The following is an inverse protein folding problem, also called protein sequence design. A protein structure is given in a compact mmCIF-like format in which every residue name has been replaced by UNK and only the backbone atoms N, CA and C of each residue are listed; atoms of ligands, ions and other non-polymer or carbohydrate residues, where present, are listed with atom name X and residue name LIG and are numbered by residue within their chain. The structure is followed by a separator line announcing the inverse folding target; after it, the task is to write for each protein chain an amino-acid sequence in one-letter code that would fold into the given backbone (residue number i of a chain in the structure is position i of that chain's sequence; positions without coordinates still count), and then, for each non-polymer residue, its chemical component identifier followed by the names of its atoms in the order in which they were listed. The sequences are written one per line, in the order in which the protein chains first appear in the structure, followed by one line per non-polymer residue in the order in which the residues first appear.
data_IF_827329376445
#
_entry.id   IF_827329376445
#
_cell.length_a   1.000
_cell.length_b   1.000
_cell.length_c   1.000
_cell.angle_alpha   90.00
_cell.angle_beta   90.00
_cell.angle_gamma   90.00
#
_symmetry.space_group_name_H-M   'P 1'
#
loop_
_entity.id
_entity.type
_entity.pdbx_description
1 polymer ?
#
# COMPACT_ATOMS: atom_id res chain seq x y z
N UNK A 1 -51.12 15.57 33.34
CA UNK A 1 -49.04 15.94 33.32
C UNK A 1 -48.56 14.60 32.59
N UNK A 2 -48.50 13.35 32.01
CA UNK A 2 -47.92 12.36 31.41
C UNK A 2 -47.40 12.17 30.49
N UNK A 3 -48.14 12.76 29.43
CA UNK A 3 -48.00 12.64 28.22
C UNK A 3 -46.65 13.41 27.81
N UNK A 4 -46.39 14.23 27.96
CA UNK A 4 -44.99 15.24 27.72
C UNK A 4 -43.65 14.51 28.18
N UNK A 5 -43.72 14.04 29.37
CA UNK A 5 -42.81 13.08 30.08
C UNK A 5 -42.36 11.97 28.67
N UNK A 6 -43.29 11.36 28.62
CA UNK A 6 -43.35 9.79 27.51
C UNK A 6 -42.71 10.38 26.43
N UNK A 7 -42.93 11.73 25.55
CA UNK A 7 -42.03 12.25 24.46
C UNK A 7 -41.05 12.27 24.91
N UNK A 8 -40.97 13.32 25.80
CA UNK A 8 -39.66 13.95 26.27
C UNK A 8 -38.19 12.63 26.74
N UNK A 9 -38.90 11.07 27.00
CA UNK A 9 -37.90 9.98 27.23
C UNK A 9 -38.34 9.09 25.88
N UNK A 10 -38.97 8.98 25.34
CA UNK A 10 -38.65 8.18 23.68
C UNK A 10 -37.72 9.26 22.98
N UNK A 11 -37.80 10.92 22.46
CA UNK A 11 -36.21 11.56 22.00
C UNK A 11 -35.51 11.14 22.69
N UNK A 12 -35.32 11.26 24.05
CA UNK A 12 -33.82 11.40 24.61
C UNK A 12 -33.56 9.81 24.37
N UNK A 13 -34.81 8.54 24.26
CA UNK A 13 -33.76 7.08 24.19
C UNK A 13 -33.15 6.79 22.45
N UNK A 14 -34.42 7.68 21.63
CA UNK A 14 -34.40 7.95 20.17
C UNK A 14 -32.24 8.33 20.17
N UNK A 15 -32.29 9.84 20.31
CA UNK A 15 -31.00 10.30 20.66
C UNK A 15 -29.66 9.48 21.15
N UNK A 16 -29.93 8.73 22.46
CA UNK A 16 -28.94 7.85 22.82
C UNK A 16 -28.90 6.94 22.19
N UNK A 17 -29.70 6.26 21.17
CA UNK A 17 -29.20 4.90 20.46
C UNK A 17 -29.04 5.24 18.85
N UNK A 18 -29.30 6.49 18.54
CA UNK A 18 -28.42 7.30 17.37
C UNK A 18 -26.93 7.76 17.69
N UNK A 19 -26.63 8.05 19.26
CA UNK A 19 -24.79 8.31 19.48
C UNK A 19 -24.18 7.23 19.22
N UNK A 20 -25.29 6.26 19.70
CA UNK A 20 -23.99 5.14 19.93
C UNK A 20 -24.04 3.92 18.57
N UNK A 21 -24.92 4.35 18.04
CA UNK A 21 -24.50 3.58 16.01
C UNK A 21 -23.42 4.63 15.18
N UNK A 22 -23.43 5.93 15.71
CA UNK A 22 -22.36 6.91 15.11
C UNK A 22 -21.04 6.80 15.83
N UNK A 23 -21.16 6.57 17.20
CA UNK A 23 -19.89 5.68 17.75
C UNK A 23 -19.05 4.25 17.22
N UNK A 24 -20.37 3.23 17.29
CA UNK A 24 -19.92 2.63 16.82
C UNK A 24 -19.38 2.42 15.01
N UNK A 25 -20.36 2.97 14.08
CA UNK A 25 -19.91 3.66 13.01
C UNK A 25 -17.97 4.09 13.10
N UNK A 26 -17.92 5.66 13.70
CA UNK A 26 -16.79 5.62 13.84
C UNK A 26 -15.70 4.73 14.12
N UNK A 27 -15.80 3.91 15.26
CA UNK A 27 -14.93 2.81 15.59
C UNK A 27 -15.01 1.83 14.49
N UNK A 28 -15.94 1.45 13.35
CA UNK A 28 -15.87 0.67 12.74
C UNK A 28 -15.14 1.23 11.21
N UNK A 29 -15.26 2.84 11.73
CA UNK A 29 -14.36 3.58 10.15
C UNK A 29 -12.74 3.13 10.58
N UNK A 30 -12.39 3.65 11.71
CA UNK A 30 -10.98 3.53 12.11
C UNK A 30 -10.68 2.24 11.83
N UNK A 31 -11.44 1.42 12.95
CA UNK A 31 -10.57 0.13 12.38
C UNK A 31 -10.74 -0.43 10.81
N UNK A 32 -11.40 0.23 10.05
CA UNK A 32 -11.21 -0.57 8.57
C UNK A 32 -10.07 0.65 7.83
N UNK A 33 -10.03 1.96 8.22
CA UNK A 33 -8.95 2.56 7.76
C UNK A 33 -7.66 1.82 8.30
N UNK A 34 -7.34 1.90 9.98
CA UNK A 34 -6.16 1.27 10.38
C UNK A 34 -5.62 0.19 9.34
N UNK A 35 -6.78 -0.61 9.02
CA UNK A 35 -6.49 -1.92 8.51
C UNK A 35 -5.82 -1.88 7.31
N UNK A 36 -6.44 -1.08 6.30
CA UNK A 36 -5.97 -0.66 5.10
C UNK A 36 -4.78 -0.15 5.00
N UNK A 37 -4.37 1.11 6.39
CA UNK A 37 -2.78 1.24 6.16
C UNK A 37 -2.21 0.51 6.29
N UNK A 38 -2.62 -0.61 7.48
CA UNK A 38 -1.15 -1.94 7.77
C UNK A 38 -1.22 -2.79 6.68
N UNK A 39 -2.18 -3.41 6.18
CA UNK A 39 -2.29 -4.05 4.47
C UNK A 39 -0.90 -3.02 3.32
N UNK A 40 -1.42 -1.87 3.57
CA UNK A 40 -0.37 -1.15 2.58
C UNK A 40 1.36 -1.03 3.17
N UNK A 41 1.30 -0.56 4.32
CA UNK A 41 2.74 -1.03 4.51
C UNK A 41 3.15 -2.18 4.43
N UNK A 42 2.53 -3.31 4.97
CA UNK A 42 2.82 -4.91 4.78
C UNK A 42 3.20 -5.07 2.85
N UNK A 43 2.45 -4.46 2.20
CA UNK A 43 3.01 -4.19 0.70
C UNK A 43 3.85 -4.06 0.12
N UNK A 44 4.00 -2.76 0.84
CA UNK A 44 5.25 -1.80 0.69
C UNK A 44 6.56 -2.59 0.98
N UNK A 45 6.53 -3.14 1.99
CA UNK A 45 7.75 -3.66 2.75
C UNK A 45 8.38 -4.95 1.96
N UNK A 46 7.01 -5.77 1.62
CA UNK A 46 7.28 -7.13 0.88
C UNK A 46 7.78 -6.79 -0.59
N UNK A 47 7.47 -5.44 -1.12
CA UNK A 47 8.07 -4.52 -2.22
C UNK A 47 8.98 -4.49 -2.32
N UNK A 48 9.75 -3.93 -1.28
CA UNK A 48 10.98 -3.40 -1.12
C UNK A 48 11.53 -4.46 -0.97
N UNK A 49 11.69 -5.66 -0.01
CA UNK A 49 12.27 -7.32 -0.30
C UNK A 49 12.17 -7.62 -1.79
N UNK A 50 11.00 -7.76 -2.17
CA UNK A 50 11.39 -7.90 -3.74
C UNK A 50 12.05 -7.55 -4.28
N UNK A 51 12.36 -6.06 -4.56
CA UNK A 51 13.23 -5.05 -5.26
C UNK A 51 14.95 -5.61 -4.38
N UNK A 52 14.72 -5.79 -3.67
CA UNK A 52 16.58 -6.37 -3.05
C UNK A 52 16.45 -7.39 -3.39
N UNK A 53 15.75 -8.57 -3.69
CA UNK A 53 15.83 -9.70 -4.31
C UNK A 53 16.12 -9.83 -5.78
N UNK A 54 15.77 -8.94 -6.56
CA UNK A 54 16.06 -8.82 -7.27
C UNK A 54 17.38 -8.26 -7.94
N UNK A 55 18.06 -7.61 -6.93
CA UNK A 55 19.46 -6.65 -7.23
C UNK A 55 19.88 -8.03 -6.44
N UNK A 56 20.02 -9.00 -5.86
CA UNK A 56 20.59 -10.40 -5.33
C UNK A 56 20.52 -11.29 -6.65
N UNK A 57 19.79 -11.30 -7.47
CA UNK A 57 19.52 -12.05 -8.60
C UNK A 57 20.32 -11.60 -9.81
N UNK A 58 20.34 -10.45 -9.77
CA UNK A 58 20.85 -9.96 -10.58
C UNK A 58 22.64 -9.84 -10.65
N UNK A 59 22.99 -10.21 -9.67
CA UNK A 59 24.81 -10.11 -8.82
C UNK A 59 25.18 -8.71 -8.83
N UNK A 60 24.11 -7.59 -8.55
CA UNK A 60 24.76 -6.37 -8.40
C UNK A 60 25.01 -6.03 -6.92
N UNK A 61 24.62 -7.23 -5.90
CA UNK A 61 24.90 -6.75 -4.83
C UNK A 61 26.36 -6.27 -3.62
N UNK A 62 27.13 -6.54 -4.97
CA UNK A 62 28.69 -5.82 -4.58
C UNK A 62 28.42 -4.70 -5.20
N UNK A 63 28.00 -4.20 -6.27
CA UNK A 63 27.86 -2.98 -6.70
C UNK A 63 27.58 -1.44 -5.49
N UNK A 64 28.37 -0.80 -6.05
CA UNK A 64 27.82 0.17 -5.21
C UNK A 64 26.78 0.90 -5.45
N UNK A 65 26.49 1.73 -3.90
CA UNK A 65 25.00 2.06 -3.97
C UNK A 65 24.81 3.19 -5.24
N UNK A 66 25.51 4.16 -5.48
CA UNK A 66 25.88 5.25 -6.73
C UNK A 66 25.88 4.23 -8.07
N UNK A 67 26.30 3.69 -7.94
CA UNK A 67 26.37 2.79 -9.20
C UNK A 67 25.24 1.93 -9.67
N UNK A 68 24.44 0.98 -8.52
CA UNK A 68 23.18 0.80 -8.66
C UNK A 68 21.93 1.85 -8.94
N UNK A 69 21.83 3.00 -8.44
CA UNK A 69 21.37 4.37 -8.49
C UNK A 69 21.61 4.49 -9.68
N UNK A 70 22.64 4.50 -10.36
CA UNK A 70 22.89 5.60 -11.69
C UNK A 70 22.23 4.54 -12.91
N UNK A 71 22.48 3.26 -13.08
CA UNK A 71 22.31 2.28 -13.46
C UNK A 71 21.10 2.33 -13.89
N UNK A 72 20.16 2.26 -13.16
CA UNK A 72 18.75 2.45 -12.70
C UNK A 72 18.59 3.46 -13.34
N UNK A 73 18.88 4.95 -12.92
CA UNK A 73 18.54 6.61 -14.00
C UNK A 73 18.72 6.52 -14.98
N UNK A 74 20.04 5.62 -15.73
CA UNK A 74 20.31 5.92 -17.21
C UNK A 74 19.31 5.30 -17.91
N UNK A 75 18.61 3.84 -17.18
CA UNK A 75 17.73 3.18 -17.76
C UNK A 75 16.22 4.01 -18.02
N UNK A 76 15.59 4.35 -16.79
CA UNK A 76 14.73 5.43 -16.63
C UNK A 76 14.50 6.67 -17.83
N UNK A 77 15.38 7.05 -17.67
CA UNK A 77 15.51 8.14 -18.84
C UNK A 77 15.73 8.09 -20.05
N UNK A 78 16.56 6.69 -20.61
CA UNK A 78 16.37 6.30 -21.95
C UNK A 78 15.28 5.62 -22.45
N UNK A 79 13.93 5.47 -20.97
CA UNK A 79 12.76 4.62 -21.27
C UNK A 79 11.95 4.71 -22.59
N UNK A 80 12.04 5.95 -23.40
CA UNK A 80 11.52 6.08 -24.56
C UNK A 80 11.91 5.49 -25.72
N UNK A 81 13.22 4.74 -25.62
CA UNK A 81 14.05 3.80 -26.48
C UNK A 81 13.53 2.42 -26.27
N UNK A 82 12.68 2.29 -27.25
CA UNK A 82 11.86 0.91 -27.53
C UNK A 82 12.62 -0.41 -27.31
N UNK A 83 13.94 0.07 -28.40
CA UNK A 83 14.64 -0.94 -28.83
C UNK A 83 15.57 -1.19 -27.39
N UNK A 84 16.40 -0.32 -26.93
CA UNK A 84 16.77 -0.60 -25.65
C UNK A 84 16.07 -1.22 -24.27
N UNK A 85 14.56 -1.05 -24.44
CA UNK A 85 13.58 -1.38 -23.52
C UNK A 85 13.39 -2.95 -23.28
N UNK A 86 13.09 -3.71 -24.64
CA UNK A 86 13.37 -4.78 -25.49
C UNK A 86 14.21 -5.68 -24.83
N UNK A 87 15.49 -4.78 -25.18
CA UNK A 87 16.72 -5.64 -24.87
C UNK A 87 16.93 -5.95 -23.49
N UNK A 88 17.15 -4.39 -21.88
CA UNK A 88 17.04 -4.75 -21.40
C UNK A 88 15.66 -5.73 -20.82
N UNK A 89 14.49 -5.78 -21.23
CA UNK A 89 13.61 -6.54 -20.72
C UNK A 89 13.87 -8.36 -20.90
N UNK A 90 14.58 -8.39 -22.44
CA UNK A 90 15.10 -9.77 -22.99
C UNK A 90 15.76 -9.93 -21.98
N UNK A 91 17.09 -9.59 -21.63
CA UNK A 91 18.07 -10.01 -20.72
C UNK A 91 17.74 -10.18 -19.43
N UNK A 92 16.94 -9.38 -18.75
CA UNK A 92 15.71 -9.75 -17.45
C UNK A 92 15.27 -10.96 -17.41
N UNK A 93 14.12 -11.14 -18.56
CA UNK A 93 14.03 -12.58 -18.66
C UNK A 93 14.74 -13.81 -18.52
N UNK A 94 15.90 -13.73 -19.57
CA UNK A 94 16.65 -14.78 -19.50
C UNK A 94 16.97 -15.15 -18.19
N UNK A 95 17.66 -14.42 -17.40
CA UNK A 95 18.21 -14.41 -15.82
C UNK A 95 16.96 -14.59 -15.49
N UNK A 96 15.59 -14.60 -15.08
CA UNK A 96 14.79 -15.21 -14.83
C UNK A 96 14.63 -16.51 -14.69
N UNK A 97 14.50 -16.93 -16.39
CA UNK A 97 14.28 -18.39 -16.44
C UNK A 97 15.43 -19.23 -16.28
N UNK A 98 16.77 -18.80 -15.85
CA UNK A 98 18.11 -19.31 -15.44
C UNK A 98 18.09 -19.73 -14.11
N UNK A 99 17.10 -19.81 -13.12
CA UNK A 99 17.21 -19.51 -11.58
C UNK A 99 16.75 -20.66 -11.59
#
# INVERSE_FOLDING_TARGET
MTVTNHYRDQIQRATERLAQLQAKELLASQRREAKTKETAKREEIKRRQRVADLIFLAGAQTLEDAEIIGALLEHTANRENQEMRNLVQMKGLERLKNR
#
